data_IF_935956501782
#
_entry.id   IF_935956501782
#
_cell.length_a   1.000
_cell.length_b   1.000
_cell.length_c   1.000
_cell.angle_alpha   90.00
_cell.angle_beta   90.00
_cell.angle_gamma   90.00
#
_symmetry.space_group_name_H-M   'P 1'
#
loop_
_entity.id
_entity.type
_entity.pdbx_description
1 polymer ?
#
# COMPACT_ATOMS: atom_id res chain seq x y z
N UNK A 1 -15.06 7.17 27.64
CA UNK A 1 -15.48 5.83 27.21
C UNK A 1 -13.81 5.30 26.89
N UNK A 2 -13.34 4.48 27.94
CA UNK A 2 -12.08 3.89 28.57
C UNK A 2 -11.21 3.42 26.96
N UNK A 3 -11.84 2.49 26.34
CA UNK A 3 -11.36 1.65 25.00
C UNK A 3 -11.66 2.33 23.72
N UNK A 4 -12.48 3.56 23.44
CA UNK A 4 -13.20 4.18 22.22
C UNK A 4 -13.95 3.41 21.45
N UNK A 5 -13.39 2.74 19.98
CA UNK A 5 -14.05 2.23 19.51
C UNK A 5 -14.65 0.37 19.64
N UNK A 6 -13.51 -0.04 20.61
CA UNK A 6 -13.86 -1.66 20.97
C UNK A 6 -15.51 -1.39 22.03
N UNK A 7 -15.30 -0.08 22.99
CA UNK A 7 -16.05 -0.21 23.99
C UNK A 7 -17.71 -0.07 23.35
N UNK A 8 -17.92 0.48 21.76
CA UNK A 8 -18.87 0.87 21.29
C UNK A 8 -19.25 -0.37 20.58
N UNK A 9 -18.67 -1.06 20.02
CA UNK A 9 -18.63 -2.27 19.70
C UNK A 9 -19.21 -3.35 20.13
N UNK A 10 -18.04 -3.55 21.18
CA UNK A 10 -18.99 -4.47 22.50
C UNK A 10 -19.87 -4.60 22.88
N UNK A 11 -20.76 -3.16 23.38
CA UNK A 11 -22.32 -2.70 23.25
C UNK A 11 -23.11 -2.95 22.33
N UNK A 12 -22.53 -2.25 21.12
CA UNK A 12 -23.75 -2.59 20.29
C UNK A 12 -23.99 -3.54 19.84
N UNK A 13 -22.82 -5.11 19.66
CA UNK A 13 -23.00 -6.28 18.96
C UNK A 13 -22.68 -7.03 20.76
N UNK A 14 -23.05 -7.01 21.74
CA UNK A 14 -23.30 -8.16 23.03
C UNK A 14 -24.48 -8.65 22.67
N UNK A 15 -23.41 -10.44 22.79
CA UNK A 15 -23.80 -11.57 22.45
C UNK A 15 -24.33 -11.95 20.82
N UNK A 16 -24.05 -11.18 19.82
CA UNK A 16 -24.00 -11.59 18.69
C UNK A 16 -21.85 -11.60 18.14
N UNK A 17 -21.32 -11.32 19.10
CA UNK A 17 -19.84 -11.67 18.85
C UNK A 17 -19.39 -12.90 18.98
N UNK A 18 -18.84 -13.53 17.79
CA UNK A 18 -18.38 -15.00 17.68
C UNK A 18 -16.38 -14.78 18.11
N UNK A 19 -15.94 -15.37 18.71
CA UNK A 19 -14.72 -15.57 19.01
C UNK A 19 -14.08 -16.56 18.42
N UNK A 20 -12.89 -15.63 17.35
CA UNK A 20 -12.27 -16.51 16.59
C UNK A 20 -11.56 -16.99 17.28
N UNK A 21 -10.65 -18.32 16.65
CA UNK A 21 -9.59 -18.90 17.08
C UNK A 21 -7.95 -18.26 17.77
N UNK A 22 -7.16 -17.96 18.56
CA UNK A 22 -6.10 -17.14 19.11
C UNK A 22 -5.10 -16.98 17.56
N UNK A 23 -5.11 -18.27 16.42
CA UNK A 23 -4.04 -17.95 15.19
C UNK A 23 -4.52 -16.38 14.92
N UNK A 24 -6.14 -16.23 14.71
CA UNK A 24 -6.28 -15.06 13.70
C UNK A 24 -5.83 -13.77 14.55
N UNK A 25 -5.69 -13.48 16.04
CA UNK A 25 -4.91 -12.48 16.22
C UNK A 25 -3.58 -12.86 17.23
N UNK A 26 -2.80 -13.02 16.80
CA UNK A 26 -1.45 -13.35 17.62
C UNK A 26 -0.83 -11.89 17.83
N UNK A 27 -1.19 -12.10 19.49
CA UNK A 27 -0.70 -10.26 19.60
C UNK A 27 0.70 -10.30 20.17
N UNK A 28 1.64 -9.92 19.52
CA UNK A 28 2.90 -10.05 19.68
C UNK A 28 3.53 -8.86 20.89
N UNK A 29 4.15 -9.18 21.42
CA UNK A 29 4.82 -7.72 22.81
C UNK A 29 4.65 -8.04 24.00
N UNK A 30 3.09 -9.03 24.22
CA UNK A 30 2.76 -9.17 25.78
C UNK A 30 3.87 -9.91 26.07
N UNK A 31 5.14 -10.82 25.46
CA UNK A 31 6.56 -11.00 26.22
C UNK A 31 7.19 -10.07 27.12
N UNK A 32 7.04 -8.91 26.48
CA UNK A 32 7.90 -7.45 27.54
C UNK A 32 6.79 -7.66 28.21
N UNK A 33 5.53 -7.25 28.28
CA UNK A 33 4.77 -7.25 29.22
C UNK A 33 4.48 -8.13 30.31
N UNK A 34 5.06 -9.77 30.01
CA UNK A 34 4.87 -10.79 30.84
C UNK A 34 5.96 -11.09 31.74
N UNK A 35 6.96 -9.69 31.69
CA UNK A 35 8.45 -9.29 32.44
C UNK A 35 8.37 -9.01 33.43
N UNK A 36 6.67 -7.76 33.66
CA UNK A 36 6.33 -6.87 34.21
C UNK A 36 5.41 -7.57 35.20
N UNK A 37 4.46 -9.17 34.66
CA UNK A 37 3.90 -9.61 35.44
C UNK A 37 3.14 -10.61 35.30
N UNK A 38 3.02 -11.56 35.88
CA UNK A 38 2.33 -12.91 35.93
C UNK A 38 2.93 -13.82 34.05
N UNK A 39 3.76 -13.69 34.92
CA UNK A 39 4.71 -14.39 32.75
C UNK A 39 3.68 -16.06 32.68
N UNK A 40 3.13 -16.65 33.83
CA UNK A 40 2.45 -18.14 33.79
C UNK A 40 1.68 -18.10 32.58
N UNK A 41 0.64 -16.85 32.94
CA UNK A 41 -1.00 -16.73 31.71
C UNK A 41 -0.31 -15.99 30.02
N UNK A 42 1.14 -15.83 29.86
CA UNK A 42 1.17 -14.92 28.57
C UNK A 42 1.98 -16.01 28.21
N UNK A 43 2.92 -16.70 28.70
CA UNK A 43 3.55 -18.10 27.98
C UNK A 43 2.73 -19.19 27.73
N UNK A 44 1.90 -19.33 28.65
CA UNK A 44 0.73 -20.63 28.00
C UNK A 44 0.11 -20.25 26.82
N UNK A 45 -0.52 -18.59 26.92
CA UNK A 45 -1.09 -18.06 25.46
C UNK A 45 -0.38 -18.35 24.16
N UNK A 46 0.74 -17.75 24.03
CA UNK A 46 2.14 -18.06 23.35
C UNK A 46 2.17 -19.03 22.66
N UNK A 47 2.38 -20.14 23.68
CA UNK A 47 2.87 -21.87 22.79
C UNK A 47 1.22 -22.60 22.60
N UNK A 48 0.37 -22.03 23.06
CA UNK A 48 -0.98 -22.56 22.45
C UNK A 48 -1.02 -22.52 20.94
N UNK A 49 -0.74 -21.37 20.17
CA UNK A 49 -0.38 -20.89 19.12
C UNK A 49 0.69 -21.14 18.09
N UNK A 50 0.99 -22.18 17.45
CA UNK A 50 1.80 -23.36 16.82
C UNK A 50 2.09 -22.01 15.46
N UNK A 51 1.09 -21.50 14.52
CA UNK A 51 1.24 -21.57 13.35
C UNK A 51 -0.06 -20.63 13.56
N UNK A 52 0.42 -18.95 13.89
CA UNK A 52 -0.23 -17.81 13.55
C UNK A 52 -0.71 -17.38 12.05
N UNK A 53 -1.74 -17.02 11.95
CA UNK A 53 -2.45 -16.56 10.46
C UNK A 53 -2.60 -15.50 10.84
N UNK A 54 -2.60 -14.53 11.87
CA UNK A 54 -2.90 -13.12 11.82
C UNK A 54 -1.73 -13.10 13.04
N UNK A 55 -0.67 -12.13 12.91
CA UNK A 55 0.15 -11.57 13.78
C UNK A 55 0.34 -9.94 13.70
N UNK A 56 -0.05 -9.65 15.04
CA UNK A 56 -0.74 -8.23 15.75
C UNK A 56 0.80 -8.15 16.42
N UNK A 57 1.31 -7.06 16.45
CA UNK A 57 2.54 -6.05 16.65
C UNK A 57 1.33 -5.03 17.90
N UNK A 58 1.46 -5.20 18.65
CA UNK A 58 0.51 -4.27 19.80
C UNK A 58 1.62 -3.59 20.65
N UNK A 59 2.76 -3.72 20.56
CA UNK A 59 3.77 -2.91 21.69
C UNK A 59 4.00 -1.51 20.87
N UNK A 60 4.72 -0.58 21.00
CA UNK A 60 5.33 0.46 20.64
C UNK A 60 6.15 0.04 20.10
N UNK A 61 6.93 -0.88 20.31
CA UNK A 61 8.24 -1.70 19.80
C UNK A 61 8.05 -2.22 18.23
N UNK A 62 7.77 -1.69 17.62
CA UNK A 62 7.18 -2.09 16.33
C UNK A 62 8.44 -2.61 15.35
N UNK A 63 7.96 -3.83 14.27
CA UNK A 63 9.05 -5.18 13.54
C UNK A 63 9.46 -3.79 12.95
N UNK A 64 9.20 -2.76 12.11
CA UNK A 64 10.04 -1.70 11.13
C UNK A 64 10.72 -0.63 12.44
N UNK A 65 11.52 -0.60 13.37
CA UNK A 65 11.73 0.67 14.35
C UNK A 65 13.11 0.14 13.85
N UNK A 66 13.87 1.26 13.74
CA UNK A 66 15.87 1.22 13.38
C UNK A 66 16.22 0.11 14.50
N UNK A 67 15.89 -0.12 15.71
CA UNK A 67 15.77 -0.93 16.86
C UNK A 67 15.07 -1.54 17.30
N UNK A 68 14.89 -2.72 17.23
CA UNK A 68 13.69 -3.15 17.94
C UNK A 68 13.66 -5.29 18.19
N UNK A 69 13.76 -5.32 19.05
CA UNK A 69 14.13 -6.74 19.90
C UNK A 69 12.47 -7.90 19.46
N UNK A 70 11.46 -7.27 18.58
CA UNK A 70 10.20 -8.06 18.95
C UNK A 70 10.08 -8.93 17.76
N UNK A 71 9.82 -10.32 18.52
CA UNK A 71 9.45 -11.31 17.85
C UNK A 71 9.13 -11.51 16.55
N UNK A 72 9.15 -12.40 15.99
CA UNK A 72 8.84 -12.65 14.57
C UNK A 72 9.01 -11.38 13.40
N UNK A 73 9.89 -10.51 13.96
CA UNK A 73 9.96 -9.32 13.49
C UNK A 73 10.72 -9.29 11.99
N UNK A 74 11.38 -10.63 11.70
CA UNK A 74 12.26 -11.11 10.24
C UNK A 74 10.87 -11.56 9.28
N UNK A 75 9.88 -12.11 9.65
CA UNK A 75 8.41 -12.54 9.15
C UNK A 75 7.50 -10.91 8.57
N UNK A 76 7.43 -9.80 9.22
CA UNK A 76 7.08 -8.80 8.91
C UNK A 76 8.07 -8.01 8.00
N UNK A 77 9.18 -8.50 7.69
CA UNK A 77 10.41 -7.82 6.84
C UNK A 77 9.93 -8.53 5.55
N UNK A 78 9.77 -9.59 5.58
CA UNK A 78 9.58 -10.78 4.59
C UNK A 78 8.68 -10.14 3.80
N UNK A 79 7.54 -10.49 4.37
CA UNK A 79 6.42 -9.59 3.27
C UNK A 79 6.54 -8.20 3.35
N UNK A 80 6.78 -7.36 3.88
CA UNK A 80 7.07 -6.48 3.49
C UNK A 80 7.95 -5.90 2.37
N UNK A 81 8.80 -6.80 1.76
CA UNK A 81 9.58 -7.18 0.51
C UNK A 81 8.98 -7.51 -0.24
N UNK A 82 8.03 -8.08 -0.34
CA UNK A 82 7.56 -9.28 -1.17
C UNK A 82 6.68 -8.00 -2.18
N UNK A 83 6.35 -8.24 -3.92
CA UNK A 83 6.15 -8.32 -4.87
C UNK A 83 4.31 -8.33 -5.07
N UNK A 84 3.82 -7.43 -5.29
CA UNK A 84 2.12 -8.47 -5.77
C UNK A 84 2.27 -8.96 -6.77
N UNK A 85 3.16 -9.56 -7.89
CA UNK A 85 3.25 -10.84 -8.06
C UNK A 85 3.56 -12.29 -7.43
N UNK A 86 4.41 -11.59 -6.60
CA UNK A 86 4.93 -13.17 -5.49
C UNK A 86 3.71 -13.50 -4.45
N UNK A 87 3.13 -12.39 -3.99
CA UNK A 87 2.16 -12.78 -2.83
C UNK A 87 0.63 -12.99 -3.50
N UNK A 88 0.35 -12.93 -5.13
CA UNK A 88 -0.29 -13.46 -6.25
C UNK A 88 -0.36 -14.81 -6.26
N UNK A 89 1.26 -15.25 -6.68
CA UNK A 89 1.59 -16.59 -7.44
C UNK A 89 1.37 -17.36 -5.67
N UNK A 90 1.86 -16.99 -4.99
CA UNK A 90 1.76 -17.98 -3.64
C UNK A 90 0.47 -18.22 -3.35
N UNK A 91 -0.86 -17.91 -3.69
CA UNK A 91 -2.03 -17.81 -3.63
C UNK A 91 -2.85 -18.28 -4.56
N UNK A 92 -2.52 -20.03 -4.79
CA UNK A 92 -2.93 -20.75 -5.79
C UNK A 92 -4.08 -21.40 -5.91
N UNK A 93 -5.08 -20.14 -4.82
CA UNK A 93 -6.65 -20.20 -5.07
C UNK A 93 -7.30 -19.43 -5.54
N UNK A 94 -6.74 -18.22 -6.07
CA UNK A 94 -6.77 -16.72 -6.80
C UNK A 94 -7.54 -17.21 -8.20
N UNK A 95 -8.57 -17.27 -8.80
CA UNK A 95 -8.98 -18.07 -9.74
C UNK A 95 -8.85 -16.58 -10.61
N UNK A 96 -7.76 -17.36 -11.36
CA UNK A 96 -7.01 -16.60 -12.34
C UNK A 96 -7.88 -15.84 -13.60
N UNK A 97 -8.98 -16.71 -13.56
CA UNK A 97 -9.91 -16.33 -14.47
C UNK A 97 -11.27 -15.09 -14.47
N UNK A 98 -10.46 -14.46 -13.24
CA UNK A 98 -11.34 -13.88 -12.75
C UNK A 98 -10.37 -12.01 -12.99
N UNK A 99 -9.49 -12.47 -12.80
CA UNK A 99 -8.59 -11.56 -13.39
C UNK A 99 -8.46 -10.99 -14.78
N UNK A 100 -9.28 -9.82 -15.28
CA UNK A 100 -9.33 -9.53 -16.65
C UNK A 100 -8.11 -9.48 -17.11
N UNK A 101 -7.83 -10.23 -18.25
CA UNK A 101 -6.91 -9.85 -18.98
C UNK A 101 -7.00 -8.73 -19.34
N UNK A 102 -6.64 -7.63 -18.70
CA UNK A 102 -7.00 -5.79 -19.37
C UNK A 102 -5.30 -5.68 -20.40
N UNK A 103 -5.76 -5.77 -21.25
CA UNK A 103 -4.70 -5.71 -22.43
C UNK A 103 -4.78 -3.95 -22.79
N UNK A 104 -3.66 -3.12 -22.86
CA UNK A 104 -3.59 -1.80 -22.44
C UNK A 104 -2.54 -1.59 -23.92
N UNK A 105 -3.38 -0.20 -24.71
CA UNK A 105 -2.30 0.11 -25.57
C UNK A 105 -1.09 1.01 -25.33
N UNK A 106 -1.08 1.67 -24.18
CA UNK A 106 -0.14 2.59 -23.76
C UNK A 106 -0.01 2.33 -21.89
N UNK A 107 0.94 2.74 -21.41
CA UNK A 107 1.19 3.13 -20.38
C UNK A 107 1.37 4.87 -20.29
N UNK A 108 0.32 5.47 -19.16
CA UNK A 108 1.12 6.72 -19.02
C UNK A 108 0.97 6.91 -17.48
N UNK A 109 2.62 7.15 -17.01
CA UNK A 109 3.24 7.54 -15.60
C UNK A 109 3.11 9.04 -15.47
N UNK A 110 2.24 9.07 -13.90
CA UNK A 110 2.18 10.50 -13.56
C UNK A 110 2.73 10.49 -11.72
N UNK A 111 3.74 11.35 -11.71
CA UNK A 111 4.71 10.93 -9.99
C UNK A 111 3.96 12.42 -9.66
N UNK A 112 3.39 12.14 -8.18
CA UNK A 112 2.82 13.18 -7.88
C UNK A 112 2.99 13.67 -6.45
N UNK A 113 3.13 14.76 -5.77
CA UNK A 113 2.86 15.06 -4.20
C UNK A 113 1.85 16.00 -4.08
N UNK A 114 0.90 15.93 -4.68
CA UNK A 114 -0.75 17.18 -4.54
C UNK A 114 -1.63 15.78 -4.40
N UNK A 115 -2.52 16.26 -4.00
CA UNK A 115 -3.49 15.44 -4.12
C UNK A 115 -4.95 15.94 -4.97
N UNK A 116 -4.44 17.23 -5.52
CA UNK A 116 -4.94 17.61 -6.68
C UNK A 116 -4.40 17.48 -7.90
N UNK A 117 -4.95 16.60 -8.59
CA UNK A 117 -3.99 16.50 -10.40
C UNK A 117 -4.93 17.07 -11.06
N UNK A 118 -4.64 18.07 -12.56
CA UNK A 118 -5.56 18.43 -13.30
C UNK A 118 -6.01 17.61 -14.13
N UNK A 119 -7.32 17.14 -14.28
CA UNK A 119 -8.39 16.67 -15.41
C UNK A 119 -8.10 14.81 -15.05
N UNK A 120 -7.56 14.38 -13.86
CA UNK A 120 -7.02 12.57 -14.51
C UNK A 120 -7.98 12.14 -14.25
N UNK A 121 -9.29 12.56 -13.72
CA UNK A 121 -10.27 11.35 -13.47
C UNK A 121 -11.28 11.57 -15.14
N UNK A 122 -10.83 12.48 -16.17
CA UNK A 122 -11.39 13.10 -17.31
C UNK A 122 -10.62 12.24 -18.40
N UNK A 123 -9.32 12.47 -17.64
CA UNK A 123 -8.29 11.41 -18.89
C UNK A 123 -8.92 9.90 -18.35
N UNK A 124 -8.61 10.13 -17.51
CA UNK A 124 -8.72 7.83 -17.53
C UNK A 124 -10.34 7.72 -18.27
N UNK A 125 -11.78 8.30 -17.80
CA UNK A 125 -12.37 8.24 -18.50
C UNK A 125 -12.77 8.21 -19.82
N UNK A 126 -11.69 9.12 -20.80
CA UNK A 126 -11.66 9.39 -22.06
C UNK A 126 -10.80 8.47 -22.88
N UNK A 127 -9.40 8.00 -22.08
CA UNK A 127 -8.58 6.97 -22.73
C UNK A 127 -8.53 5.63 -21.94
N UNK A 128 -9.69 4.43 -22.20
CA UNK A 128 -9.86 3.53 -21.49
C UNK A 128 -8.92 2.82 -21.66
N UNK A 129 -8.29 2.54 -23.07
CA UNK A 129 -7.39 2.03 -23.42
C UNK A 129 -5.72 2.05 -23.01
N UNK A 130 -5.67 2.93 -22.32
CA UNK A 130 -4.58 3.53 -21.58
C UNK A 130 -4.32 3.01 -20.05
N UNK A 131 -3.20 2.82 -19.46
CA UNK A 131 -2.58 2.53 -18.53
C UNK A 131 -2.36 3.75 -17.48
N UNK A 132 -3.12 4.09 -16.08
CA UNK A 132 -2.72 5.19 -15.67
C UNK A 132 -1.96 4.74 -14.44
N UNK A 133 -0.43 4.95 -14.37
CA UNK A 133 0.27 5.01 -13.11
C UNK A 133 0.51 6.06 -12.57
N UNK A 134 -0.39 5.97 -11.46
CA UNK A 134 0.00 7.14 -10.57
C UNK A 134 0.52 6.85 -9.29
N UNK A 135 1.53 7.50 -8.83
CA UNK A 135 2.57 7.24 -8.56
C UNK A 135 2.57 8.47 -7.30
N UNK A 136 3.27 8.43 -5.82
CA UNK A 136 3.56 9.77 -4.75
C UNK A 136 4.59 9.24 -3.63
N UNK A 137 5.38 9.93 -3.93
CA UNK A 137 6.68 9.46 -2.42
C UNK A 137 6.36 9.45 -1.29
N UNK A 138 4.59 10.00 -1.17
CA UNK A 138 3.84 9.99 0.65
C UNK A 138 2.83 9.00 0.10
N UNK A 139 2.18 8.69 1.50
CA UNK A 139 0.70 8.34 1.33
C UNK A 139 -0.07 9.18 0.87
N UNK A 140 -1.06 8.36 -0.40
CA UNK A 140 -1.81 9.09 -1.34
C UNK A 140 -3.03 9.68 -0.32
N UNK A 141 -3.74 11.04 -0.77
CA UNK A 141 -4.75 11.19 -0.72
C UNK A 141 -6.27 10.44 -0.54
N UNK A 142 -7.14 10.92 -0.58
CA UNK A 142 -8.61 9.99 -0.76
C UNK A 142 -8.91 10.18 -1.69
N UNK A 143 -8.72 11.75 -2.83
CA UNK A 143 -8.96 11.85 -4.07
C UNK A 143 -8.66 11.12 -5.06
N UNK A 144 -7.32 10.55 -4.71
CA UNK A 144 -6.76 9.84 -5.84
C UNK A 144 -6.46 8.22 -5.33
N UNK A 145 -7.08 7.92 -4.08
CA UNK A 145 -8.00 6.54 -3.69
C UNK A 145 -8.90 6.47 -4.54
N UNK A 146 -9.77 7.45 -4.60
CA UNK A 146 -11.18 6.95 -5.61
C UNK A 146 -10.62 7.03 -7.19
N UNK A 147 -9.67 6.89 -7.36
CA UNK A 147 -9.54 6.22 -9.18
C UNK A 147 -9.43 5.21 -9.27
N UNK A 148 -9.27 4.11 -7.78
CA UNK A 148 -9.06 2.65 -8.44
C UNK A 148 -10.66 1.97 -8.38
N UNK A 149 -11.75 3.17 -8.51
CA UNK A 149 -12.67 2.39 -9.28
C UNK A 149 -13.09 2.09 -10.60
N UNK A 150 -11.56 3.04 -11.41
CA UNK A 150 -11.42 2.66 -12.58
C UNK A 150 -10.44 1.40 -12.92
N UNK A 151 -10.77 0.24 -13.88
CA UNK A 151 -10.09 -0.93 -14.30
C UNK A 151 -8.41 -0.26 -14.92
N UNK A 152 -8.53 0.47 -15.73
CA UNK A 152 -7.18 1.31 -16.15
C UNK A 152 -6.53 1.98 -15.29
N UNK A 153 -6.49 1.93 -13.83
CA UNK A 153 -5.70 3.11 -13.03
C UNK A 153 -5.25 1.86 -11.76
N UNK A 154 -4.14 2.37 -11.73
CA UNK A 154 -2.99 1.99 -11.22
C UNK A 154 -2.55 2.75 -9.70
N UNK A 155 -2.39 2.55 -8.40
CA UNK A 155 -1.74 3.51 -7.55
C UNK A 155 -0.67 3.13 -6.79
N UNK A 156 0.54 3.97 -6.93
CA UNK A 156 1.68 3.36 -6.18
C UNK A 156 2.06 4.20 -5.09
N UNK A 157 1.24 4.27 -4.38
CA UNK A 157 1.75 4.99 -2.59
C UNK A 157 2.91 4.68 -2.68
N UNK A 158 3.47 5.42 -1.55
CA UNK A 158 4.86 5.71 -1.29
C UNK A 158 5.97 5.07 -2.21
N UNK A 159 5.96 5.50 -3.26
CA UNK A 159 6.76 4.73 -4.50
C UNK A 159 8.44 4.91 -4.14
N UNK A 160 9.33 4.14 -4.33
CA UNK A 160 10.80 4.07 -3.98
C UNK A 160 11.50 3.30 -5.31
N UNK A 161 12.63 3.67 -4.87
CA UNK A 161 13.78 2.50 -5.32
C UNK A 161 13.29 1.69 -6.52
N UNK A 162 13.25 0.72 -6.75
CA UNK A 162 13.19 -0.62 -8.06
C UNK A 162 12.11 -0.30 -8.90
N UNK A 163 10.91 0.09 -8.01
CA UNK A 163 9.45 0.21 -8.52
C UNK A 163 9.27 1.03 -8.84
N UNK A 164 10.39 2.60 -8.48
CA UNK A 164 9.69 3.96 -9.47
C UNK A 164 10.89 3.71 -10.55
N UNK A 165 11.67 2.97 -10.84
CA UNK A 165 12.51 2.39 -11.83
C UNK A 165 12.09 1.61 -12.57
N UNK A 166 11.16 1.00 -12.46
CA UNK A 166 10.31 0.15 -13.26
C UNK A 166 9.25 0.64 -13.95
N UNK A 167 8.58 1.53 -13.38
CA UNK A 167 7.24 2.42 -13.49
C UNK A 167 8.02 3.46 -14.82
N UNK A 168 8.87 3.81 -14.36
CA UNK A 168 9.58 4.74 -15.69
C UNK A 168 9.93 4.35 -16.61
N UNK A 169 10.35 3.36 -16.31
CA UNK A 169 11.20 2.38 -17.70
C UNK A 169 10.01 2.00 -18.50
N UNK A 170 8.84 1.76 -18.18
CA UNK A 170 7.84 0.85 -18.80
C UNK A 170 6.17 2.09 -19.06
N UNK A 171 6.70 3.68 -19.10
CA UNK A 171 6.14 4.64 -19.56
C UNK A 171 6.40 4.29 -20.73
N UNK A 172 5.03 4.69 -21.22
CA UNK A 172 5.07 5.11 -22.51
C UNK A 172 4.89 6.68 -22.92
N UNK A 173 4.41 7.19 -22.13
CA UNK A 173 3.75 8.82 -21.42
C UNK A 173 4.30 8.80 -20.07
N UNK A 174 5.00 10.32 -20.00
CA UNK A 174 5.00 10.52 -18.70
C UNK A 174 3.70 12.38 -18.34
N UNK A 175 3.01 11.88 -17.90
CA UNK A 175 1.82 13.06 -17.47
C UNK A 175 2.82 14.19 -16.04
N UNK A 176 2.78 15.32 -16.72
CA UNK A 176 3.19 16.24 -15.93
C UNK A 176 1.99 17.46 -15.77
N UNK A 177 1.24 16.76 -14.82
CA UNK A 177 -0.77 17.95 -14.45
C UNK A 177 -0.95 18.03 -13.43
N UNK A 178 0.16 17.55 -12.57
CA UNK A 178 0.20 18.01 -10.93
C UNK A 178 0.33 19.57 -10.77
N UNK A 179 -0.86 20.26 -9.82
CA UNK A 179 -0.40 21.38 -9.48
C UNK A 179 0.96 21.52 -8.16
N UNK A 180 1.48 22.78 -8.15
CA UNK A 180 2.40 22.62 -7.47
C UNK A 180 3.95 22.06 -7.77
N UNK A 181 4.82 21.91 -6.67
CA UNK A 181 6.38 21.48 -6.42
C UNK A 181 6.53 20.14 -7.70
N UNK A 182 7.06 20.01 -9.11
CA UNK A 182 7.65 18.95 -10.02
C UNK A 182 8.48 18.30 -9.11
N UNK A 183 8.86 17.46 -9.65
CA UNK A 183 10.00 16.14 -9.46
C UNK A 183 11.07 16.32 -10.66
N UNK A 184 11.56 17.39 -10.26
CA UNK A 184 12.84 17.58 -11.75
C UNK A 184 13.67 16.85 -11.93
N UNK A 185 14.01 16.05 -11.22
CA UNK A 185 14.91 14.86 -10.94
C UNK A 185 13.82 13.55 -11.63
N UNK A 186 13.14 13.62 -12.06
CA UNK A 186 11.79 12.91 -12.88
C UNK A 186 11.85 12.68 -14.04
N UNK A 187 11.61 14.43 -14.39
CA UNK A 187 11.73 15.04 -15.38
C UNK A 187 12.84 15.01 -16.47
N UNK A 188 14.20 15.23 -15.83
CA UNK A 188 15.21 15.28 -16.48
C UNK A 188 15.22 13.34 -16.98
N UNK A 189 14.92 12.68 -16.12
CA UNK A 189 15.29 11.12 -16.65
C UNK A 189 14.08 11.18 -17.60
N UNK A 190 12.67 10.78 -17.54
CA UNK A 190 11.71 10.99 -18.76
C UNK A 190 12.50 11.83 -19.94
N UNK A 191 13.00 12.95 -19.75
CA UNK A 191 13.81 13.87 -21.22
C UNK A 191 15.05 12.72 -21.80
N UNK A 192 15.88 12.10 -20.88
CA UNK A 192 16.91 11.51 -21.12
C UNK A 192 16.23 9.95 -21.99
N UNK A 193 15.34 9.76 -21.82
CA UNK A 193 14.99 8.19 -22.42
C UNK A 193 13.64 8.46 -23.72
N UNK A 194 13.37 10.25 -23.57
CA UNK A 194 12.96 10.68 -24.96
C UNK A 194 11.69 9.85 -24.68
N UNK A 195 10.89 9.93 -23.66
CA UNK A 195 9.46 9.58 -23.28
C UNK A 195 8.75 10.78 -23.28
N UNK A 196 7.87 11.21 -24.40
CA UNK A 196 6.81 12.30 -24.37
C UNK A 196 6.50 12.66 -23.22
N UNK A 197 6.31 13.92 -22.82
CA UNK A 197 5.70 14.76 -21.86
C UNK A 197 4.57 15.34 -21.98
N UNK A 198 3.68 15.34 -21.43
CA UNK A 198 1.96 15.84 -21.36
C UNK A 198 1.98 16.48 -20.47
N UNK A 199 1.32 17.40 -20.71
CA UNK A 199 0.70 19.24 -19.78
C UNK A 199 -0.15 19.68 -20.24
N UNK A 200 -0.45 20.54 -18.90
CA UNK A 200 -1.83 21.45 -19.25
C UNK A 200 -1.51 22.93 -19.30
N UNK A 201 -1.48 23.34 -19.97
CA UNK A 201 -0.56 25.59 -19.84
C UNK A 201 -0.60 25.77 -18.11
N UNK A 202 -1.72 25.12 -17.25
CA UNK A 202 -1.63 25.73 -16.24
C UNK A 202 -0.66 24.92 -14.59
N UNK A 203 -0.48 23.76 -15.52
CA UNK A 203 0.15 22.93 -15.08
C UNK A 203 2.06 22.27 -15.14
N UNK A 204 2.39 22.90 -16.35
CA UNK A 204 3.66 22.59 -17.12
C UNK A 204 4.43 23.04 -16.33
N UNK A 205 5.51 22.35 -16.13
CA UNK A 205 7.11 22.67 -16.32
C UNK A 205 7.57 24.07 -16.88
N UNK A 206 8.01 25.04 -15.79
CA UNK A 206 9.00 26.07 -16.61
C UNK A 206 10.26 25.65 -16.66
N UNK A 207 10.62 24.99 -17.92
CA UNK A 207 11.97 24.81 -18.65
C UNK A 207 12.10 25.54 -19.85
#
# INVERSE_FOLDING_TARGET
LRNGDQTVINEVFKGRIEELDLSYNYQIGFEKAAFWGNLQKTTQFLDKVKKPKIIHFITEDKPFNLVSTVSLRNKWWHYRRLEWSEIISKYSSFDKSKIKDLSFDGEAFLLTRMADVQNIEQLIQKLPNIRFNIAAYTPMAFLLLKLTQYDNVRLFPTIIGKTLDREINEADIYLDINYGPKADEIIERIMKRRIPIFSFDQTKSQN
#
